data_IF_098307548568
#
_entry.id   IF_098307548568
#
_cell.length_a   1.000
_cell.length_b   1.000
_cell.length_c   1.000
_cell.angle_alpha   90.00
_cell.angle_beta   90.00
_cell.angle_gamma   90.00
#
_symmetry.space_group_name_H-M   'P 1'
#
loop_
_entity.id
_entity.type
_entity.pdbx_description
1 polymer ?
#
# COMPACT_ATOMS: atom_id res chain seq x y z
N UNK A 1 -19.09 29.71 -5.87
CA UNK A 1 -17.62 30.46 -5.08
C UNK A 1 -18.41 30.90 -3.79
N UNK A 2 -17.48 29.30 -3.21
CA UNK A 2 -17.83 29.32 -1.86
C UNK A 2 -16.66 30.04 -1.06
N UNK A 3 -16.91 30.66 -0.40
CA UNK A 3 -15.88 31.86 0.27
C UNK A 3 -15.28 30.69 1.24
N UNK A 4 -14.08 30.32 1.39
CA UNK A 4 -12.69 30.03 2.29
C UNK A 4 -11.85 31.01 3.25
N UNK A 5 -12.89 31.88 3.82
CA UNK A 5 -12.29 32.34 4.39
C UNK A 5 -12.88 32.37 5.84
N UNK A 6 -12.52 31.41 6.69
CA UNK A 6 -12.30 31.58 7.98
C UNK A 6 -10.69 31.78 8.61
N UNK A 7 -10.63 32.05 9.00
CA UNK A 7 -9.27 32.97 9.58
C UNK A 7 -9.02 31.28 11.03
N UNK A 8 -8.15 30.67 10.69
CA UNK A 8 -7.58 29.83 11.44
C UNK A 8 -7.17 30.59 12.94
N UNK A 9 -7.77 30.43 13.74
CA UNK A 9 -8.13 30.78 15.33
C UNK A 9 -6.68 30.58 15.69
N UNK A 10 -6.34 31.92 16.51
CA UNK A 10 -4.92 31.63 17.18
C UNK A 10 -4.89 30.60 18.26
N UNK A 11 -5.48 29.44 18.42
CA UNK A 11 -5.46 28.57 19.38
C UNK A 11 -4.18 27.46 18.83
N UNK A 12 -3.79 27.24 19.50
CA UNK A 12 -2.37 26.22 19.50
C UNK A 12 -3.13 24.94 19.18
N UNK A 13 -2.66 24.44 17.96
CA UNK A 13 -3.54 23.32 17.29
C UNK A 13 -3.32 21.84 18.76
N UNK A 14 -4.75 21.37 18.50
CA UNK A 14 -4.62 20.46 19.67
C UNK A 14 -3.15 19.27 19.39
N UNK A 15 -3.01 18.47 20.72
CA UNK A 15 -2.29 17.83 21.07
C UNK A 15 -2.54 16.61 20.13
N UNK A 16 -2.22 16.45 19.16
CA UNK A 16 -1.88 15.37 18.31
C UNK A 16 -0.98 14.36 18.31
N UNK A 17 -1.22 13.07 18.92
CA UNK A 17 -0.14 11.84 19.07
C UNK A 17 -0.57 10.43 18.69
N UNK A 18 -0.58 10.09 17.52
CA UNK A 18 -1.01 8.61 17.47
C UNK A 18 -0.57 7.34 18.01
N UNK A 19 0.45 8.07 18.68
CA UNK A 19 1.36 6.77 19.45
C UNK A 19 0.73 6.98 21.31
N UNK A 20 -0.20 7.59 21.09
CA UNK A 20 -1.07 7.96 22.97
C UNK A 20 -1.62 6.86 23.20
N UNK A 21 -1.63 5.80 24.09
CA UNK A 21 -2.26 4.78 24.52
C UNK A 21 -4.01 4.92 24.49
N UNK A 22 -4.25 6.04 25.08
CA UNK A 22 -5.35 6.56 24.98
C UNK A 22 -5.97 6.48 23.62
N UNK A 23 -5.26 7.23 22.98
CA UNK A 23 -5.58 7.34 20.93
C UNK A 23 -5.60 6.03 20.58
N UNK A 24 -5.41 5.01 21.05
CA UNK A 24 -4.72 3.72 20.54
C UNK A 24 -6.04 2.92 20.79
N UNK A 25 -6.39 2.79 22.15
CA UNK A 25 -7.24 2.36 22.62
C UNK A 25 -8.90 3.15 21.92
N UNK A 26 -9.26 4.11 22.04
CA UNK A 26 -10.63 4.67 21.59
C UNK A 26 -9.95 5.89 20.73
N UNK A 27 -9.93 6.05 19.24
CA UNK A 27 -9.38 7.15 18.58
C UNK A 27 -10.14 8.23 18.62
N UNK A 28 -11.63 7.82 18.78
CA UNK A 28 -13.59 8.69 17.88
C UNK A 28 -13.19 9.46 18.72
N UNK A 29 -13.16 10.05 20.17
CA UNK A 29 -13.18 10.98 20.56
C UNK A 29 -12.68 12.30 20.22
N UNK A 30 -11.25 11.55 19.92
CA UNK A 30 -9.84 12.79 19.82
C UNK A 30 -10.26 13.36 18.59
N UNK A 31 -10.31 12.29 17.53
CA UNK A 31 -11.15 12.76 16.15
C UNK A 31 -12.33 13.66 15.58
N UNK A 32 -13.12 13.42 16.79
CA UNK A 32 -14.42 14.58 17.46
C UNK A 32 -13.71 15.34 17.88
N UNK A 33 -13.60 15.82 18.33
CA UNK A 33 -12.80 16.85 19.04
C UNK A 33 -12.07 17.70 18.42
N UNK A 34 -11.13 16.91 17.30
CA UNK A 34 -10.35 17.95 16.13
C UNK A 34 -11.19 18.14 15.07
N UNK A 35 -12.57 17.11 14.72
CA UNK A 35 -13.39 18.23 14.35
C UNK A 35 -13.85 18.90 14.37
N UNK A 36 -14.32 19.42 15.36
CA UNK A 36 -15.30 20.63 15.96
C UNK A 36 -14.14 21.65 16.50
N UNK A 37 -12.59 21.67 16.11
CA UNK A 37 -11.64 22.84 16.46
C UNK A 37 -11.06 23.28 15.76
N UNK A 38 -10.50 22.44 15.29
CA UNK A 38 -9.34 22.31 14.31
C UNK A 38 -9.30 21.17 12.78
N UNK A 39 -10.11 21.20 11.87
CA UNK A 39 -10.48 20.00 11.34
C UNK A 39 -9.36 20.00 10.46
N UNK A 40 -8.66 21.07 9.70
CA UNK A 40 -7.42 20.85 9.05
C UNK A 40 -6.35 22.06 9.58
N UNK A 41 -5.25 21.38 10.11
CA UNK A 41 -4.16 21.82 10.82
C UNK A 41 -2.76 20.95 10.55
N UNK A 42 -1.61 21.53 10.83
CA UNK A 42 -0.35 20.72 10.54
C UNK A 42 0.24 20.83 12.00
N UNK A 43 0.22 18.88 12.14
CA UNK A 43 0.91 18.53 13.34
C UNK A 43 2.24 19.11 13.88
N UNK A 44 2.73 18.89 14.87
CA UNK A 44 3.95 19.22 15.59
C UNK A 44 5.10 18.38 14.27
N UNK A 45 4.58 17.47 14.08
CA UNK A 45 5.35 16.41 13.30
C UNK A 45 5.53 16.71 11.27
N UNK A 46 4.79 17.55 11.18
CA UNK A 46 4.77 18.86 10.07
C UNK A 46 3.86 18.26 8.64
N UNK A 47 3.29 17.02 9.15
CA UNK A 47 2.19 16.82 8.11
C UNK A 47 1.02 17.85 8.78
N UNK A 48 0.03 17.77 7.16
CA UNK A 48 -1.23 18.11 7.47
C UNK A 48 -2.30 16.96 7.98
N UNK A 49 -2.87 17.30 9.05
CA UNK A 49 -4.19 16.26 9.18
C UNK A 49 -5.15 17.29 8.95
N UNK A 50 -6.38 16.19 8.26
CA UNK A 50 -7.61 16.26 7.69
C UNK A 50 -8.88 15.38 8.41
N UNK A 51 -9.53 15.87 9.31
CA UNK A 51 -10.14 15.35 9.63
C UNK A 51 -12.09 14.70 9.40
N UNK A 52 -12.62 16.08 8.81
CA UNK A 52 -13.52 15.59 7.74
C UNK A 52 -13.46 15.40 6.58
N UNK A 53 -14.49 14.67 6.19
CA UNK A 53 -14.59 13.49 4.91
C UNK A 53 -14.44 14.59 3.85
N UNK A 54 -15.40 15.68 3.71
CA UNK A 54 -15.40 16.47 2.60
C UNK A 54 -14.15 17.28 2.08
N UNK A 55 -13.54 17.48 3.22
CA UNK A 55 -12.02 17.95 3.07
C UNK A 55 -11.03 16.75 2.53
N UNK A 56 -10.82 15.54 2.82
CA UNK A 56 -10.19 14.65 2.41
C UNK A 56 -10.61 13.93 1.00
N UNK A 57 -12.16 14.19 0.92
CA UNK A 57 -12.52 13.76 -0.66
C UNK A 57 -12.42 14.77 -1.22
N UNK A 58 -12.11 16.25 -1.25
CA UNK A 58 -11.97 16.84 -1.90
C UNK A 58 -10.07 16.70 -2.14
N UNK A 59 -9.68 16.90 -1.22
CA UNK A 59 -7.76 16.23 -1.38
C UNK A 59 -7.51 15.00 -2.31
N UNK A 60 -8.03 14.41 -2.08
CA UNK A 60 -8.03 12.63 -2.79
C UNK A 60 -8.54 13.04 -4.56
N UNK A 61 -9.38 14.14 -4.50
CA UNK A 61 -9.35 14.47 -6.04
C UNK A 61 -9.16 15.39 -6.58
N UNK A 62 -8.57 16.24 -6.32
CA UNK A 62 -8.04 17.94 -6.47
C UNK A 62 -6.80 17.87 -7.06
N UNK A 63 -6.58 17.80 -8.61
CA UNK A 63 -5.56 17.96 -9.40
C UNK A 63 -4.26 18.72 -8.37
N UNK A 64 -3.66 19.72 -7.89
CA UNK A 64 -3.60 20.44 -7.27
C UNK A 64 -2.32 19.60 -6.08
N UNK A 65 -3.14 18.46 -5.68
CA UNK A 65 -2.32 17.92 -4.47
C UNK A 65 -1.89 16.38 -5.07
N UNK A 66 -0.32 16.06 -4.49
CA UNK A 66 0.70 15.32 -5.02
C UNK A 66 0.85 14.62 -3.97
N UNK A 67 1.42 13.35 -4.10
CA UNK A 67 1.73 12.45 -3.05
C UNK A 67 3.53 12.90 -2.72
N UNK A 68 4.42 13.94 -3.27
CA UNK A 68 5.94 14.21 -3.06
C UNK A 68 6.21 12.84 -2.05
N UNK A 69 6.14 11.96 -2.10
CA UNK A 69 6.69 10.74 -1.90
C UNK A 69 8.01 11.14 -1.32
N UNK A 70 8.89 11.39 -2.18
CA UNK A 70 10.49 11.68 -2.47
C UNK A 70 10.84 12.72 -0.93
N UNK A 71 9.71 13.88 -1.55
CA UNK A 71 10.13 14.79 0.01
C UNK A 71 9.51 14.18 1.24
N UNK A 72 8.75 13.20 1.28
CA UNK A 72 7.71 13.02 2.45
C UNK A 72 8.99 12.25 3.07
N UNK A 73 9.43 11.24 2.22
CA UNK A 73 10.68 10.43 2.75
C UNK A 73 11.85 10.98 3.19
N UNK A 74 13.22 12.10 2.45
CA UNK A 74 13.80 12.71 3.30
C UNK A 74 13.10 13.76 4.37
N UNK A 75 11.93 13.84 4.62
CA UNK A 75 11.75 14.86 5.95
C UNK A 75 11.74 13.46 7.33
N UNK A 76 11.16 12.07 6.82
CA UNK A 76 10.93 11.20 7.54
C UNK A 76 12.32 10.75 8.31
N UNK A 77 13.22 9.99 7.28
CA UNK A 77 14.18 9.26 7.30
C UNK A 77 15.71 9.49 6.96
N UNK A 78 15.76 11.16 6.78
CA UNK A 78 17.02 11.92 5.88
C UNK A 78 17.42 11.78 4.79
N UNK A 79 18.20 12.24 4.13
CA UNK A 79 18.79 11.84 2.31
C UNK A 79 19.00 10.91 2.16
N UNK A 80 20.18 10.14 3.45
CA UNK A 80 21.10 9.38 3.29
C UNK A 80 19.98 8.12 3.06
N UNK A 81 18.77 7.80 3.45
CA UNK A 81 18.14 7.03 3.84
C UNK A 81 17.56 6.78 2.40
N UNK A 82 17.85 7.19 1.28
CA UNK A 82 16.92 7.23 0.02
C UNK A 82 17.35 6.05 -0.90
N UNK A 83 18.59 5.64 -0.93
CA UNK A 83 19.02 4.62 -1.19
C UNK A 83 18.33 3.20 -0.61
N UNK A 84 17.80 3.26 0.60
CA UNK A 84 17.51 1.98 1.08
C UNK A 84 16.77 1.41 0.63
N UNK A 85 17.16 -0.16 -0.09
CA UNK A 85 16.45 -0.94 -1.00
C UNK A 85 14.55 -0.92 -0.93
N UNK A 86 14.51 -0.96 0.21
CA UNK A 86 12.77 -0.69 0.20
C UNK A 86 12.40 0.83 -0.24
N UNK A 87 13.04 1.71 0.43
CA UNK A 87 12.77 2.92 0.35
C UNK A 87 12.73 3.33 -1.76
N UNK A 88 13.38 2.85 -2.04
CA UNK A 88 13.95 3.15 -3.24
C UNK A 88 13.08 2.21 -4.08
N UNK A 89 12.69 1.24 -3.94
CA UNK A 89 11.67 0.67 -4.65
C UNK A 89 10.42 0.64 -4.84
N UNK A 90 9.84 1.29 -3.40
CA UNK A 90 8.63 2.04 -2.95
C UNK A 90 8.47 3.15 -4.07
N UNK A 91 9.69 3.54 -4.00
CA UNK A 91 9.46 5.78 -4.92
C UNK A 91 9.21 5.40 -6.46
N UNK A 92 9.90 4.19 -6.82
CA UNK A 92 8.86 3.68 -8.41
C UNK A 92 7.83 2.95 -8.53
N UNK A 93 7.30 2.92 -7.79
CA UNK A 93 6.07 1.97 -7.41
C UNK A 93 4.77 3.15 -8.08
N UNK A 94 4.20 2.90 -8.95
CA UNK A 94 2.41 3.73 -9.26
C UNK A 94 1.73 3.71 -8.20
N UNK A 95 1.97 3.12 -6.57
CA UNK A 95 0.80 3.50 -5.61
C UNK A 95 1.59 5.34 -5.29
N UNK A 96 2.97 5.47 -5.46
CA UNK A 96 3.27 6.63 -5.00
C UNK A 96 4.12 7.83 -5.85
N UNK A 97 3.94 7.28 -6.83
CA UNK A 97 4.22 8.32 -7.93
C UNK A 97 2.76 9.44 -8.26
N UNK A 98 3.61 10.46 -8.84
CA UNK A 98 2.53 11.47 -9.64
C UNK A 98 2.58 11.45 -11.19
N UNK A 99 1.55 12.13 -11.86
CA UNK A 99 1.50 12.33 -12.96
C UNK A 99 2.87 12.72 -13.85
N UNK A 100 3.70 12.28 -14.61
CA UNK A 100 2.92 11.70 -15.76
C UNK A 100 3.21 10.06 -15.42
N UNK A 101 4.30 9.47 -15.06
CA UNK A 101 4.72 8.48 -14.55
C UNK A 101 3.27 7.59 -13.52
N UNK A 102 2.72 7.99 -12.91
CA UNK A 102 1.86 7.18 -12.07
C UNK A 102 0.74 7.37 -13.68
N UNK A 103 0.47 7.93 -14.54
CA UNK A 103 -0.64 7.77 -15.47
C UNK A 103 -0.33 6.52 -16.65
N UNK A 104 1.06 6.42 -16.86
CA UNK A 104 1.73 5.78 -17.47
C UNK A 104 1.57 4.60 -16.81
N UNK A 105 1.86 4.15 -15.76
CA UNK A 105 2.09 2.83 -15.34
C UNK A 105 0.85 2.30 -14.94
N UNK A 106 0.18 3.22 -14.74
CA UNK A 106 -1.74 2.89 -14.15
C UNK A 106 -2.29 2.33 -15.69
N UNK A 107 -1.98 2.72 -16.49
CA UNK A 107 -2.45 2.55 -17.91
C UNK A 107 -1.81 1.27 -18.56
N UNK A 108 -0.74 0.75 -18.39
CA UNK A 108 -0.34 -0.45 -18.38
C UNK A 108 -1.17 -1.49 -17.71
N UNK A 109 -1.39 -1.09 -15.99
CA UNK A 109 -1.90 -2.06 -14.98
C UNK A 109 -3.06 -1.93 -15.48
N UNK A 110 -4.06 -0.99 -16.03
CA UNK A 110 -5.39 -1.40 -16.19
C UNK A 110 -5.65 -2.53 -17.33
N UNK A 111 -4.83 -2.25 -18.44
CA UNK A 111 -5.42 -3.17 -19.79
C UNK A 111 -5.14 -4.74 -19.36
N UNK A 112 -4.53 -5.17 -18.31
CA UNK A 112 -4.19 -6.06 -17.46
C UNK A 112 -5.44 -6.46 -16.51
N UNK A 113 -6.04 -5.45 -15.94
CA UNK A 113 -7.08 -5.72 -14.54
C UNK A 113 -8.27 -5.18 -15.68
N UNK A 114 -9.14 -6.30 -16.15
CA UNK A 114 -10.19 -5.89 -16.99
C UNK A 114 -11.46 -6.69 -15.93
N UNK A 115 -12.45 -5.80 -15.69
CA UNK A 115 -13.35 -6.56 -15.38
C UNK A 115 -14.26 -7.28 -15.37
N UNK A 116 -13.82 -8.41 -16.43
CA UNK A 116 -13.75 -9.66 -16.59
C UNK A 116 -13.31 -10.81 -16.12
N UNK A 117 -11.52 -10.18 -15.86
CA UNK A 117 -10.41 -11.04 -15.37
C UNK A 117 -11.06 -11.02 -13.55
N UNK A 118 -11.49 -9.93 -13.51
CA UNK A 118 -11.90 -9.59 -12.03
C UNK A 118 -13.21 -10.78 -11.59
N UNK A 119 -14.37 -10.68 -12.55
CA UNK A 119 -15.59 -11.69 -12.37
C UNK A 119 -14.72 -13.27 -12.18
N UNK A 120 -14.00 -13.45 -13.27
CA UNK A 120 -13.86 -14.59 -13.61
C UNK A 120 -12.69 -15.39 -12.32
N UNK A 121 -12.37 -14.30 -11.38
CA UNK A 121 -11.66 -15.00 -10.07
C UNK A 121 -12.62 -15.15 -9.34
N UNK A 122 -13.86 -15.18 -9.07
CA UNK A 122 -14.57 -15.31 -7.59
C UNK A 122 -15.01 -16.60 -7.27
N UNK A 123 -15.22 -17.78 -8.54
CA UNK A 123 -14.69 -19.10 -8.16
C UNK A 123 -14.38 -18.86 -7.55
N UNK A 124 -12.50 -19.16 -7.76
CA UNK A 124 -11.48 -19.12 -7.02
C UNK A 124 -11.35 -18.62 -5.72
N UNK A 125 -11.71 -17.50 -5.52
CA UNK A 125 -11.52 -16.17 -4.05
C UNK A 125 -12.40 -17.32 -3.57
N UNK A 126 -14.10 -18.01 -3.93
CA UNK A 126 -14.42 -18.54 -3.02
C UNK A 126 -14.01 -20.14 -2.33
N UNK A 127 -13.35 -21.07 -3.43
CA UNK A 127 -12.14 -22.11 -3.11
C UNK A 127 -11.46 -21.56 -2.02
N UNK A 128 -10.75 -20.86 -2.27
CA UNK A 128 -9.98 -20.26 -1.12
C UNK A 128 -10.75 -19.75 -0.07
N UNK A 129 -11.82 -19.03 0.25
CA UNK A 129 -12.26 -18.74 1.20
C UNK A 129 -12.57 -20.61 1.94
N UNK A 130 -13.24 -21.35 1.22
CA UNK A 130 -13.47 -22.37 1.77
C UNK A 130 -12.34 -23.10 2.29
N UNK A 131 -11.25 -23.45 1.38
CA UNK A 131 -10.22 -23.44 2.52
C UNK A 131 -9.45 -23.20 3.26
N UNK A 132 -9.84 -21.76 3.61
CA UNK A 132 -8.89 -21.30 5.13
C UNK A 132 -9.81 -21.52 6.18
N UNK A 133 -11.49 -22.09 5.78
CA UNK A 133 -12.14 -22.16 6.87
C UNK A 133 -12.20 -23.11 7.24
N UNK A 134 -12.13 -24.22 6.58
CA UNK A 134 -11.55 -25.63 6.72
C UNK A 134 -10.43 -26.23 7.78
N UNK A 135 -9.64 -25.04 7.33
CA UNK A 135 -8.01 -25.03 8.40
C UNK A 135 -8.33 -25.17 10.09
N UNK A 136 -9.68 -24.18 10.25
CA UNK A 136 -10.13 -24.00 11.59
C UNK A 136 -11.21 -24.61 11.77
N UNK A 137 -11.91 -24.96 10.94
CA UNK A 137 -13.33 -25.59 11.85
C UNK A 137 -13.10 -26.61 12.62
N UNK A 138 -12.12 -27.69 12.45
CA UNK A 138 -11.49 -28.37 13.28
C UNK A 138 -11.97 -28.17 15.11
N UNK A 139 -10.82 -26.73 15.35
CA UNK A 139 -10.57 -26.09 16.56
C UNK A 139 -12.02 -25.04 16.80
N UNK A 140 -13.03 -25.31 16.13
CA UNK A 140 -13.94 -24.87 16.85
C UNK A 140 -14.34 -23.36 17.21
N UNK A 141 -12.88 -22.59 16.61
CA UNK A 141 -12.64 -21.21 16.73
C UNK A 141 -11.37 -20.44 15.86
N UNK A 142 -11.52 -19.08 15.60
CA UNK A 142 -10.82 -18.58 14.67
C UNK A 142 -10.54 -17.52 14.76
N UNK A 143 -8.77 -16.88 14.50
CA UNK A 143 -8.74 -15.36 14.52
C UNK A 143 -8.78 -15.16 13.26
N UNK A 144 -9.86 -14.11 12.51
CA UNK A 144 -10.32 -13.63 11.33
C UNK A 144 -9.26 -12.95 10.75
N UNK A 145 -8.55 -12.18 11.45
CA UNK A 145 -7.49 -11.33 11.00
C UNK A 145 -6.01 -12.29 10.53
N UNK A 146 -5.85 -13.29 11.66
CA UNK A 146 -4.38 -13.83 11.16
C UNK A 146 -4.81 -15.17 9.78
N UNK A 147 -5.99 -15.82 10.28
CA UNK A 147 -6.06 -16.93 9.40
C UNK A 147 -7.35 -17.00 7.69
N UNK A 148 -7.53 -16.10 8.03
CA UNK A 148 -8.32 -15.35 6.51
C UNK A 148 -8.26 -13.92 6.46
N UNK A 149 -8.07 -12.73 6.72
CA UNK A 149 -7.74 -11.43 6.18
C UNK A 149 -6.71 -11.01 5.82
N UNK A 150 -5.66 -11.32 6.32
CA UNK A 150 -4.49 -11.57 5.98
C UNK A 150 -3.72 -12.20 4.89
N UNK A 151 -4.36 -13.62 5.32
CA UNK A 151 -4.24 -14.91 4.08
C UNK A 151 -4.57 -14.74 2.90
N UNK A 152 -6.01 -14.07 2.85
CA UNK A 152 -6.56 -14.68 1.30
C UNK A 152 -6.28 -13.77 0.20
N UNK A 153 -5.99 -12.49 0.55
CA UNK A 153 -5.17 -11.26 -0.08
C UNK A 153 -4.08 -11.19 -0.58
N UNK A 154 -3.28 -11.94 -0.35
CA UNK A 154 -1.93 -12.59 -0.43
C UNK A 154 -2.19 -13.03 -1.32
N UNK A 155 -2.69 -14.54 -1.31
CA UNK A 155 -3.11 -15.78 -1.86
C UNK A 155 -3.38 -15.14 -2.79
N UNK A 156 -4.46 -14.59 -3.07
CA UNK A 156 -5.53 -14.37 -4.35
C UNK A 156 -4.25 -13.10 -5.03
N UNK A 157 -3.33 -12.49 -4.66
CA UNK A 157 -2.35 -11.87 -5.42
C UNK A 157 -1.33 -12.64 -5.87
N UNK A 158 -1.08 -13.57 -5.77
CA UNK A 158 0.07 -14.46 -5.45
C UNK A 158 -0.77 -15.18 -7.08
N UNK A 159 -2.08 -15.95 -6.41
CA UNK A 159 -2.37 -16.48 -8.24
C UNK A 159 -2.79 -15.72 -9.00
N UNK A 160 -3.08 -14.10 -9.05
CA UNK A 160 -2.94 -13.02 -10.22
C UNK A 160 -1.55 -13.24 -11.03
N UNK A 161 -0.93 -13.81 -9.85
CA UNK A 161 1.08 -12.77 -10.60
C UNK A 161 1.41 -14.33 -11.16
N UNK A 162 0.97 -15.50 -10.95
CA UNK A 162 1.45 -16.85 -11.57
C UNK A 162 2.25 -17.50 -10.49
N UNK A 163 2.19 -17.09 -9.52
CA UNK A 163 2.75 -17.63 -8.07
C UNK A 163 2.87 -18.93 -7.42
N UNK A 164 3.40 -19.88 -7.88
CA UNK A 164 3.49 -21.22 -7.48
C UNK A 164 2.77 -21.32 -5.88
N UNK A 165 2.04 -22.06 -5.29
CA UNK A 165 2.28 -21.97 -3.87
C UNK A 165 3.06 -22.46 -3.19
N UNK A 166 4.14 -23.21 -3.47
CA UNK A 166 5.21 -23.98 -2.85
C UNK A 166 6.17 -22.16 -2.42
N UNK A 167 6.19 -21.71 -3.13
CA UNK A 167 6.67 -20.08 -3.48
C UNK A 167 6.02 -18.82 -2.49
N UNK A 168 5.00 -18.98 -1.86
CA UNK A 168 4.06 -18.42 -1.09
C UNK A 168 4.13 -17.87 -0.02
N UNK A 169 4.78 -18.69 0.95
CA UNK A 169 5.51 -18.67 2.02
C UNK A 169 6.31 -17.01 2.94
N UNK A 170 7.28 -16.45 1.81
CA UNK A 170 7.58 -15.30 1.89
C UNK A 170 7.30 -14.13 1.61
N UNK A 171 5.96 -14.01 0.48
CA UNK A 171 5.42 -13.29 0.93
C UNK A 171 4.21 -12.97 1.80
N UNK A 172 3.75 -13.95 1.98
CA UNK A 172 2.76 -14.10 3.61
C UNK A 172 3.62 -13.43 4.41
N UNK A 173 4.59 -13.95 4.50
CA UNK A 173 5.29 -13.75 6.06
C UNK A 173 5.72 -12.14 6.17
N UNK A 174 6.42 -11.70 4.97
CA UNK A 174 7.14 -10.03 4.29
C UNK A 174 6.14 -9.12 3.84
N UNK A 175 4.84 -9.20 3.94
CA UNK A 175 3.60 -8.26 3.57
C UNK A 175 3.65 -7.14 4.94
N UNK A 176 3.67 -7.54 6.21
CA UNK A 176 3.19 -6.55 7.76
C UNK A 176 4.34 -6.24 7.76
N UNK A 177 5.47 -6.28 7.45
CA UNK A 177 6.69 -5.30 7.69
C UNK A 177 6.88 -4.17 6.55
N UNK A 178 6.66 -4.69 5.21
CA UNK A 178 7.04 -3.77 4.07
C UNK A 178 5.73 -2.69 4.20
N UNK A 179 4.68 -3.19 4.40
CA UNK A 179 3.62 -1.93 4.70
C UNK A 179 3.92 -0.68 5.98
N UNK A 180 4.80 -0.93 6.30
CA UNK A 180 4.90 -0.19 8.06
C UNK A 180 5.88 1.00 7.04
N UNK A 181 6.31 0.97 5.82
CA UNK A 181 7.34 2.10 5.16
C UNK A 181 6.35 3.20 5.06
N UNK A 182 5.22 2.94 4.56
CA UNK A 182 4.09 4.05 4.16
C UNK A 182 3.06 4.66 6.08
N UNK A 183 3.35 3.93 7.23
CA UNK A 183 2.98 4.57 8.32
C UNK A 183 3.49 5.84 8.69
N UNK A 184 2.76 6.48 9.41
CA UNK A 184 3.41 8.05 10.02
C UNK A 184 4.74 7.67 10.78
N UNK A 185 4.71 7.13 11.37
CA UNK A 185 5.83 6.69 12.37
C UNK A 185 6.77 5.83 11.76
N UNK A 186 8.35 6.40 11.73
CA UNK A 186 9.26 6.04 11.02
C UNK A 186 9.50 4.68 11.63
N UNK A 187 10.15 3.40 10.78
CA UNK A 187 10.67 2.23 11.34
C UNK A 187 11.88 2.01 12.00
N UNK A 188 11.94 1.45 12.77
CA UNK A 188 13.37 1.28 13.66
C UNK A 188 14.59 0.50 12.38
N UNK A 189 15.80 0.60 13.02
CA UNK A 189 16.41 -0.10 11.66
C UNK A 189 16.31 -1.18 11.91
N UNK A 190 16.05 -2.25 12.86
CA UNK A 190 16.06 -3.58 12.44
C UNK A 190 14.48 -3.92 11.56
N UNK A 191 13.33 -2.91 11.83
CA UNK A 191 12.90 -3.25 10.97
C UNK A 191 12.87 -2.69 9.34
N UNK A 192 14.00 -1.60 9.20
CA UNK A 192 14.48 -0.90 7.82
C UNK A 192 14.82 -1.80 7.08
N UNK A 193 16.19 -2.89 7.93
CA UNK A 193 16.68 -4.21 7.68
C UNK A 193 16.10 -4.95 7.05
N UNK A 194 14.97 -5.48 8.07
CA UNK A 194 14.27 -6.26 7.08
C UNK A 194 13.42 -6.25 6.05
N UNK A 195 12.85 -4.66 6.27
CA UNK A 195 12.34 -4.75 5.03
C UNK A 195 12.84 -4.49 3.58
N UNK A 196 14.30 -4.02 3.77
CA UNK A 196 15.44 -4.44 2.70
C UNK A 196 15.65 -5.68 2.26
N UNK A 197 15.98 -6.54 3.18
CA UNK A 197 15.82 -7.97 2.60
C UNK A 197 14.63 -8.36 1.72
N UNK A 198 13.78 -8.32 2.47
CA UNK A 198 11.95 -8.76 1.63
C UNK A 198 12.40 -8.05 0.39
N UNK A 199 12.50 -6.73 -0.01
CA UNK A 199 12.71 -6.21 -1.10
C UNK A 199 14.06 -6.67 -1.84
N UNK A 200 14.52 -6.95 -1.69
CA UNK A 200 15.98 -7.55 -2.43
C UNK A 200 15.51 -9.35 -2.75
N UNK A 201 15.11 -9.73 -2.01
CA UNK A 201 14.55 -11.06 -2.26
C UNK A 201 13.69 -11.43 -3.08
N UNK A 202 12.03 -10.20 -3.03
CA UNK A 202 11.47 -10.30 -3.61
C UNK A 202 11.93 -9.93 -5.24
N UNK A 203 12.49 -8.69 -5.45
CA UNK A 203 13.28 -8.66 -6.89
C UNK A 203 13.63 -9.87 -7.50
N UNK A 204 14.71 -10.18 -6.52
CA UNK A 204 15.52 -11.66 -7.50
C UNK A 204 14.31 -12.71 -7.78
N UNK A 205 13.12 -13.00 -6.85
CA UNK A 205 12.06 -13.85 -7.40
C UNK A 205 11.58 -13.22 -8.80
N UNK A 206 10.85 -11.71 -8.62
CA UNK A 206 10.44 -11.34 -10.25
C UNK A 206 10.77 -11.46 -10.85
N UNK A 207 12.35 -11.13 -10.86
CA UNK A 207 12.93 -11.31 -12.12
C UNK A 207 13.20 -12.84 -12.84
N UNK A 208 13.43 -13.37 -12.39
CA UNK A 208 13.09 -14.82 -12.54
C UNK A 208 12.20 -15.44 -12.77
N UNK A 209 10.72 -15.21 -12.22
CA UNK A 209 9.64 -15.17 -12.88
C UNK A 209 9.20 -14.63 -14.11
N UNK A 210 9.87 -13.32 -14.13
CA UNK A 210 9.44 -12.54 -15.70
C UNK A 210 10.14 -13.14 -16.81
N UNK A 211 11.80 -13.58 -16.37
CA UNK A 211 12.72 -15.12 -17.26
C UNK A 211 12.06 -16.01 -17.68
N UNK A 212 11.00 -16.70 -16.57
CA UNK A 212 10.28 -17.73 -16.90
C UNK A 212 9.19 -17.68 -17.57
N UNK A 213 8.58 -16.22 -17.44
CA UNK A 213 6.95 -15.67 -18.31
C UNK A 213 7.87 -15.52 -19.68
N UNK A 214 9.11 -14.83 -19.83
CA UNK A 214 9.20 -14.34 -21.27
C UNK A 214 9.66 -16.11 -22.50
N UNK A 215 10.20 -17.42 -21.59
CA UNK A 215 9.78 -18.51 -22.12
C UNK A 215 8.94 -19.08 -22.35
N UNK A 216 7.86 -19.33 -21.26
CA UNK A 216 6.79 -19.97 -21.21
C UNK A 216 5.81 -19.13 -20.84
N UNK A 217 4.74 -18.62 -21.40
CA UNK A 217 4.04 -17.31 -21.47
C UNK A 217 2.63 -18.37 -20.50
N UNK A 218 1.99 -16.87 -19.86
CA UNK A 218 0.84 -17.62 -19.02
C UNK A 218 -0.09 -16.83 -18.93
N UNK A 219 -1.64 -17.37 -18.52
CA UNK A 219 -2.53 -16.31 -18.60
C UNK A 219 -2.68 -15.53 -17.21
N UNK A 220 -1.46 -14.88 -16.95
CA UNK A 220 -1.37 -14.42 -15.76
C UNK A 220 -0.69 -12.75 -16.25
N UNK A 221 -0.98 -11.95 -14.48
CA UNK A 221 -0.52 -10.79 -14.92
C UNK A 221 1.49 -10.32 -14.88
N UNK A 222 1.79 -11.18 -14.38
CA UNK A 222 3.19 -11.38 -14.94
C UNK A 222 3.39 -11.58 -16.72
N UNK A 223 2.74 -12.30 -17.32
CA UNK A 223 2.81 -12.38 -18.32
C UNK A 223 3.00 -11.47 -19.22
N UNK A 224 2.01 -10.33 -18.96
CA UNK A 224 1.45 -9.40 -19.78
C UNK A 224 2.19 -8.06 -19.52
N UNK A 225 2.77 -7.65 -18.84
CA UNK A 225 4.04 -6.32 -18.83
C UNK A 225 5.12 -7.01 -19.35
N UNK A 226 5.70 -8.48 -19.27
CA UNK A 226 6.69 -8.82 -20.31
C UNK A 226 6.23 -8.83 -21.80
N UNK A 227 5.11 -8.98 -22.03
CA UNK A 227 5.00 -8.74 -23.49
C UNK A 227 5.07 -7.59 -23.52
N UNK A 228 4.38 -6.09 -22.86
CA UNK A 228 4.29 -5.17 -23.48
C UNK A 228 5.80 -4.25 -23.45
N UNK A 229 7.00 -4.93 -22.27
CA UNK A 229 8.37 -4.74 -22.76
C UNK A 229 9.11 -5.19 -23.65
N UNK A 230 8.71 -6.52 -24.86
CA UNK A 230 9.23 -6.71 -25.97
C UNK A 230 8.64 -5.87 -26.78
N UNK A 231 7.51 -5.41 -26.74
CA UNK A 231 7.24 -4.65 -27.51
C UNK A 231 7.71 -2.74 -27.57
N UNK A 232 8.22 -2.91 -26.66
CA UNK A 232 8.94 -1.71 -26.54
C UNK A 232 8.15 -0.50 -25.40
N UNK A 233 7.63 -1.25 -25.22
CA UNK A 233 7.33 -0.37 -23.71
C UNK A 233 8.06 -0.57 -22.53
N UNK A 234 8.69 0.26 -22.15
CA UNK A 234 9.76 0.56 -21.04
C UNK A 234 8.80 0.46 -19.48
N UNK A 235 8.60 -0.35 -18.55
CA UNK A 235 8.53 -0.62 -17.13
C UNK A 235 9.03 -0.07 -16.13
N UNK A 236 10.36 0.50 -16.80
CA UNK A 236 11.00 1.45 -16.13
C UNK A 236 11.61 2.68 -16.48
#
# INVERSE_FOLDING_TARGET
MNDMTTPASDRAPPAFNPLDPAFIADPYPFYRALRETAPVFKTPQGFWLMTRYDDMAFALRDRRFGKDFVGNMVRRYGSDRMEEPAIASLAHTMLVQDPPDHTRLRGLVTKAFTARRVADMRPRIRALVDEQLDRVAGSGEMDVIRDLAHRLPVIVICDMLGIPEEHRAPFLAGSNVNGRILEPVPMTRAELDQANMNTKMAGIYFNQLCELRRREPKDDLTTEPVKAEEAGDKLT
#
